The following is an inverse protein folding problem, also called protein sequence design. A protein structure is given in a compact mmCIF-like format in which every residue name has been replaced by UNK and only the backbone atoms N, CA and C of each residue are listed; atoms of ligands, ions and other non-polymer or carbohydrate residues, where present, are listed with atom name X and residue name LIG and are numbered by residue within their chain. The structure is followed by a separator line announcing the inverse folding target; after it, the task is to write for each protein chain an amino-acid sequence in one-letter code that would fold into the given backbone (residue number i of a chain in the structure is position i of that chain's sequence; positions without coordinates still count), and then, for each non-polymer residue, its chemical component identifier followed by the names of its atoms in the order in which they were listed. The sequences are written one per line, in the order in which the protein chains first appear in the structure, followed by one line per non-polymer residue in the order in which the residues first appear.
data_IF_556523964722
#
_entry.id   IF_556523964722
#
_cell.length_a   1.000
_cell.length_b   1.000
_cell.length_c   1.000
_cell.angle_alpha   90.00
_cell.angle_beta   90.00
_cell.angle_gamma   90.00
#
_symmetry.space_group_name_H-M   'P 1'
#
loop_
_entity.id
_entity.type
_entity.pdbx_description
1 polymer ?
#
# COMPACT_ATOMS: atom_id res chain seq x y z
N UNK A 1 8.45 4.19 20.30
CA UNK A 1 8.47 4.74 19.21
C UNK A 1 10.23 5.80 18.82
N UNK A 2 10.45 5.46 17.29
CA UNK A 2 11.65 6.28 17.20
C UNK A 2 11.15 7.01 16.24
N UNK A 3 12.02 7.94 15.96
CA UNK A 3 12.54 9.06 14.47
C UNK A 3 13.09 8.19 13.76
N UNK A 4 12.67 8.09 11.91
CA UNK A 4 13.37 7.51 10.85
C UNK A 4 13.27 8.84 9.75
N UNK A 5 14.44 9.06 9.86
CA UNK A 5 14.13 10.24 8.66
C UNK A 5 13.94 9.88 6.90
N UNK A 6 13.13 10.52 6.52
CA UNK A 6 13.06 10.39 4.65
C UNK A 6 14.05 11.17 3.95
N UNK A 7 14.43 10.55 2.98
CA UNK A 7 15.24 11.11 1.70
C UNK A 7 14.13 10.86 0.43
N UNK A 8 14.11 11.96 -0.15
CA UNK A 8 13.35 12.10 -1.28
C UNK A 8 14.03 11.25 -2.50
N UNK A 9 13.40 10.53 -3.52
CA UNK A 9 13.79 10.03 -4.83
C UNK A 9 13.92 10.75 -5.63
N UNK A 10 13.29 12.25 -5.70
CA UNK A 10 13.45 12.85 -6.51
C UNK A 10 13.21 14.21 -6.26
N UNK A 11 14.48 15.36 -6.89
CA UNK A 11 13.99 16.25 -6.36
C UNK A 11 12.73 17.33 -6.42
N UNK A 12 12.13 18.10 -5.47
CA UNK A 12 11.12 18.84 -5.18
C UNK A 12 11.27 20.13 -4.64
N UNK A 13 10.46 21.32 -4.83
CA UNK A 13 10.23 22.73 -4.23
C UNK A 13 9.33 23.22 -3.62
N UNK A 14 8.49 21.70 -3.30
CA UNK A 14 7.55 21.92 -2.08
C UNK A 14 8.29 21.43 -1.12
N UNK A 15 7.61 21.55 0.36
CA UNK A 15 8.31 20.90 1.48
C UNK A 15 7.50 20.07 1.35
N UNK A 16 8.31 18.90 1.95
CA UNK A 16 7.69 17.54 2.20
C UNK A 16 8.25 16.51 3.46
N UNK A 17 7.26 15.54 3.52
CA UNK A 17 7.34 14.77 4.97
C UNK A 17 8.73 13.89 4.89
N UNK A 18 9.27 14.62 6.21
CA UNK A 18 10.95 14.66 6.72
C UNK A 18 11.15 13.28 7.00
N UNK A 19 10.51 12.60 7.89
CA UNK A 19 10.50 11.33 8.48
C UNK A 19 9.51 10.59 9.07
N UNK A 20 9.09 9.82 9.52
CA UNK A 20 8.58 8.87 9.89
C UNK A 20 8.29 8.62 11.07
N UNK A 21 7.53 8.49 12.77
CA UNK A 21 7.32 7.98 13.83
C UNK A 21 7.13 6.25 13.74
N UNK A 22 8.04 5.85 14.30
CA UNK A 22 7.64 4.28 14.27
C UNK A 22 8.08 3.78 15.24
N UNK A 23 6.72 2.78 15.84
CA UNK A 23 7.14 1.78 17.05
C UNK A 23 6.95 0.14 16.86
N UNK A 24 7.38 -0.84 16.99
CA UNK A 24 7.28 -2.07 16.59
C UNK A 24 7.26 -2.92 17.98
N UNK A 25 6.39 -3.54 17.96
CA UNK A 25 6.05 -4.62 18.86
C UNK A 25 6.14 -6.52 18.12
N UNK A 26 6.66 -7.05 18.75
CA UNK A 26 6.50 -8.56 18.40
C UNK A 26 5.39 -9.58 20.00
N UNK A 27 4.40 -9.60 19.05
CA UNK A 27 3.26 -10.18 20.15
C UNK A 27 3.19 -12.06 19.92
N UNK A 28 3.66 -12.33 20.44
CA UNK A 28 3.78 -14.59 20.23
C UNK A 28 4.55 -14.65 18.35
N UNK A 29 4.03 -14.85 17.84
CA UNK A 29 4.71 -15.61 16.02
C UNK A 29 3.83 -13.97 15.32
N UNK A 30 3.78 -12.58 16.24
CA UNK A 30 3.16 -11.63 15.10
C UNK A 30 3.97 -10.56 15.40
N UNK A 31 4.60 -9.77 14.17
CA UNK A 31 4.80 -8.58 14.15
C UNK A 31 3.99 -7.30 13.96
N UNK A 32 4.08 -6.41 14.67
CA UNK A 32 3.60 -5.43 14.30
C UNK A 32 3.87 -3.89 14.46
N UNK A 33 3.91 -3.00 13.55
CA UNK A 33 4.19 -1.90 12.95
C UNK A 33 3.40 -0.96 12.91
N UNK A 34 3.33 0.26 14.16
CA UNK A 34 2.93 1.55 14.15
C UNK A 34 3.83 2.30 13.70
N UNK A 35 2.85 3.45 12.49
CA UNK A 35 3.84 4.25 11.53
C UNK A 35 3.22 5.48 11.50
N UNK A 36 3.90 6.77 11.95
CA UNK A 36 3.45 7.99 11.81
C UNK A 36 3.66 8.83 11.58
N UNK A 37 3.28 9.77 10.30
CA UNK A 37 3.82 10.73 9.98
C UNK A 37 3.15 11.90 9.77
N UNK A 38 3.08 13.37 9.85
CA UNK A 38 2.25 14.47 9.50
C UNK A 38 1.95 14.97 8.62
N UNK A 39 0.91 15.12 8.13
CA UNK A 39 0.39 15.08 6.79
C UNK A 39 -1.07 15.93 6.83
N UNK A 40 -1.10 17.26 6.41
CA UNK A 40 -2.21 18.16 6.59
C UNK A 40 -3.47 17.65 5.56
N UNK A 41 -3.03 17.02 4.56
CA UNK A 41 -4.44 16.85 3.60
C UNK A 41 -4.73 14.83 3.73
N UNK A 42 -5.28 14.44 3.86
CA UNK A 42 -5.46 12.85 4.05
C UNK A 42 -6.06 12.57 2.34
N UNK A 43 -5.52 12.41 1.82
CA UNK A 43 -5.53 11.93 0.25
C UNK A 43 -6.12 10.65 0.20
N UNK A 44 -7.23 10.47 0.06
CA UNK A 44 -7.85 8.94 0.58
C UNK A 44 -8.64 8.77 -1.00
N UNK A 45 -8.40 9.40 -2.17
CA UNK A 45 -9.33 8.93 -3.46
C UNK A 45 -8.13 9.29 -4.80
N UNK A 46 -8.64 8.62 -5.75
CA UNK A 46 -7.93 8.86 -7.49
C UNK A 46 -8.94 9.02 -8.14
N UNK A 47 -10.30 9.44 -7.42
CA UNK A 47 -10.86 9.48 -8.96
C UNK A 47 -10.77 10.42 -9.61
N UNK A 48 -10.40 11.77 -9.28
CA UNK A 48 -9.58 12.92 -9.84
C UNK A 48 -8.32 12.27 -10.91
N UNK A 49 -7.96 13.02 -12.04
CA UNK A 49 -6.95 12.61 -13.12
C UNK A 49 -5.95 12.74 -12.27
N UNK A 50 -5.98 13.89 -12.02
CA UNK A 50 -4.85 14.49 -10.99
C UNK A 50 -4.46 14.51 -9.62
N UNK A 51 -5.67 13.45 -9.38
CA UNK A 51 -5.78 13.27 -7.42
C UNK A 51 -5.04 11.91 -7.33
N UNK A 52 -4.41 11.81 -6.12
CA UNK A 52 -3.28 10.65 -5.68
C UNK A 52 -3.35 10.50 -4.27
N UNK A 53 -3.17 8.92 -3.73
CA UNK A 53 -3.43 8.69 -2.54
C UNK A 53 -2.35 9.04 -1.79
N UNK A 54 -2.09 9.28 -0.63
CA UNK A 54 -1.32 8.74 0.76
C UNK A 54 -0.98 6.81 0.83
N UNK A 55 -0.09 7.25 0.73
CA UNK A 55 0.29 5.42 1.17
C UNK A 55 1.64 4.99 1.66
N UNK A 56 1.82 4.13 2.53
CA UNK A 56 3.30 4.23 3.25
C UNK A 56 3.59 2.49 3.14
N UNK A 57 4.57 2.41 2.53
CA UNK A 57 5.18 0.91 2.41
C UNK A 57 6.22 0.19 3.54
N UNK A 58 6.51 -0.62 4.08
CA UNK A 58 7.27 -1.23 4.13
C UNK A 58 7.81 -2.02 3.62
N UNK A 59 9.69 -2.52 3.54
CA UNK A 59 10.11 -3.34 3.08
C UNK A 59 10.88 -4.14 4.02
N UNK A 60 11.11 -5.54 3.69
CA UNK A 60 11.66 -6.35 4.95
C UNK A 60 12.03 -7.04 3.91
N UNK A 61 13.57 -7.42 4.43
CA UNK A 61 14.39 -8.55 4.43
C UNK A 61 15.06 -9.45 5.68
N UNK A 62 14.85 -10.96 5.44
CA UNK A 62 15.86 -11.94 6.70
C UNK A 62 17.21 -12.12 5.91
N UNK A 63 17.90 -11.48 5.12
CA UNK A 63 19.14 -11.73 5.02
C UNK A 63 19.66 -10.55 5.48
N UNK A 64 21.24 -11.06 6.81
CA UNK A 64 22.15 -9.91 7.45
C UNK A 64 22.72 -9.15 6.33
N UNK A 65 22.72 -10.07 5.28
CA UNK A 65 22.91 -9.13 4.33
C UNK A 65 22.28 -8.44 2.93
N UNK A 66 21.48 -7.52 3.78
CA UNK A 66 20.12 -7.13 2.58
C UNK A 66 21.09 -6.59 1.52
N UNK A 67 19.97 -7.13 -0.04
CA UNK A 67 20.14 -6.76 -0.88
C UNK A 67 19.61 -5.24 -1.12
N UNK A 68 20.12 -4.00 -2.62
CA UNK A 68 20.22 -2.93 -2.48
C UNK A 68 18.62 -2.00 -1.58
N UNK A 69 18.28 -1.26 -1.09
CA UNK A 69 17.63 -1.02 -0.68
C UNK A 69 16.04 -0.82 -1.77
N UNK A 70 17.21 -0.24 -3.06
CA UNK A 70 16.14 -0.09 -4.17
C UNK A 70 15.22 -1.28 -4.45
N UNK A 71 14.52 -2.23 -3.20
CA UNK A 71 13.32 -2.77 -4.27
C UNK A 71 13.92 -4.18 -4.38
N UNK A 72 15.57 -4.68 -3.73
CA UNK A 72 15.93 -5.65 -4.07
C UNK A 72 16.71 -5.80 -5.12
N UNK A 73 17.27 -7.45 -5.58
CA UNK A 73 17.93 -7.52 -6.46
C UNK A 73 17.85 -9.10 -7.38
N UNK A 74 18.43 -9.07 -8.48
CA UNK A 74 18.24 -10.50 -9.10
C UNK A 74 18.93 -11.48 -7.80
N UNK A 75 20.61 -11.20 -7.83
CA UNK A 75 21.18 -11.75 -6.19
C UNK A 75 22.11 -10.86 -6.61
N UNK A 76 22.76 -10.88 -5.60
CA UNK A 76 23.53 -11.53 -4.14
C UNK A 76 23.40 -10.45 -3.02
N UNK A 77 23.81 -10.32 -2.46
CA UNK A 77 24.65 -11.72 -1.65
C UNK A 77 23.97 -12.26 0.43
N UNK A 78 23.07 -12.92 -0.19
CA UNK A 78 23.38 -14.11 -0.05
C UNK A 78 22.72 -15.04 -0.77
N UNK A 79 21.98 -14.68 -1.59
CA UNK A 79 21.05 -15.37 -2.99
C UNK A 79 19.96 -15.65 -2.99
N UNK A 80 19.58 -14.74 -1.62
CA UNK A 80 17.96 -14.32 -1.29
C UNK A 80 17.80 -12.48 -2.11
N UNK A 81 17.56 -12.61 -3.23
CA UNK A 81 17.56 -11.01 -3.74
C UNK A 81 16.35 -10.92 -3.20
N UNK A 82 14.98 -11.07 -3.18
CA UNK A 82 13.99 -10.62 -3.16
C UNK A 82 13.34 -10.31 -1.74
N UNK A 83 12.70 -9.31 -1.80
CA UNK A 83 12.24 -8.34 -0.50
C UNK A 83 11.02 -8.57 -0.28
N UNK A 84 10.34 -8.76 0.73
CA UNK A 84 9.01 -8.38 0.83
C UNK A 84 8.66 -7.05 1.18
N UNK A 85 7.23 -6.89 0.40
CA UNK A 85 7.07 -4.84 0.57
C UNK A 85 5.09 -5.31 1.09
N UNK A 86 4.80 -4.44 2.12
CA UNK A 86 4.03 -4.37 3.21
C UNK A 86 3.17 -2.92 2.64
N UNK A 87 2.01 -2.89 1.61
CA UNK A 87 1.98 -1.58 0.95
C UNK A 87 0.58 -1.14 1.57
N UNK A 88 0.24 -0.26 2.59
CA UNK A 88 -0.85 0.25 2.78
C UNK A 88 -1.14 1.50 1.87
N UNK A 89 -2.35 1.66 1.55
CA UNK A 89 -2.78 2.86 0.61
C UNK A 89 -4.33 3.58 1.08
N UNK A 90 -4.73 4.90 1.65
CA UNK A 90 -5.78 5.17 1.88
C UNK A 90 -6.83 5.21 1.06
N UNK A 91 -6.67 4.89 0.11
CA UNK A 91 -7.75 5.06 -0.74
C UNK A 91 -8.39 3.36 -0.55
N UNK A 92 -7.55 1.98 -1.02
CA UNK A 92 -8.11 0.96 -0.76
C UNK A 92 -8.42 0.35 0.13
N UNK A 93 -8.51 1.43 1.66
CA UNK A 93 -8.67 1.05 2.78
C UNK A 93 -10.47 1.98 3.04
N UNK A 94 -10.50 3.26 2.14
CA UNK A 94 -11.70 3.76 1.69
C UNK A 94 -12.64 2.80 0.61
N UNK A 95 -11.89 1.83 -0.17
CA UNK A 95 -12.57 1.03 -0.90
C UNK A 95 -12.99 -0.28 -0.55
N UNK A 96 -12.02 -0.78 0.69
CA UNK A 96 -12.10 -1.61 1.52
C UNK A 96 -13.82 -1.22 2.69
N UNK A 97 -13.63 -0.44 3.40
CA UNK A 97 -15.37 0.18 3.49
C UNK A 97 -16.19 0.16 2.67
N UNK A 98 -16.26 -0.08 1.46
CA UNK A 98 -17.52 -0.03 0.99
C UNK A 98 -17.96 1.19 0.17
N UNK A 99 -17.20 2.44 0.51
CA UNK A 99 -17.46 3.77 0.68
C UNK A 99 -17.21 5.11 -0.04
N UNK A 100 -16.60 4.86 -1.53
CA UNK A 100 -15.92 5.16 -2.54
C UNK A 100 -16.21 4.72 -3.85
N UNK A 101 -17.43 5.38 -4.25
CA UNK A 101 -17.68 5.01 -5.83
C UNK A 101 -17.79 6.58 -6.42
N UNK A 102 -17.43 7.14 -8.24
CA UNK A 102 -17.88 7.97 -8.55
C UNK A 102 -18.63 8.82 -8.44
N UNK A 103 -20.26 8.06 -7.40
CA UNK A 103 -21.28 8.60 -7.23
C UNK A 103 -20.97 9.41 -5.90
N UNK A 104 -20.44 9.09 -4.83
CA UNK A 104 -19.81 9.67 -3.68
C UNK A 104 -19.45 10.97 -3.78
N UNK A 105 -18.45 10.99 -4.75
CA UNK A 105 -17.84 12.62 -5.58
C UNK A 105 -18.33 13.02 -5.93
N UNK A 106 -19.11 12.51 -7.27
CA UNK A 106 -19.69 13.40 -8.40
C UNK A 106 -21.39 13.27 -8.19
N UNK A 107 -22.14 13.45 -7.04
CA UNK A 107 -23.43 13.26 -6.66
C UNK A 107 -24.34 13.09 -7.80
N UNK A 108 -24.31 14.61 -8.54
CA UNK A 108 -24.82 15.28 -9.49
C UNK A 108 -24.30 14.55 -11.01
N UNK A 109 -23.42 13.52 -10.89
CA UNK A 109 -23.04 12.82 -12.59
C UNK A 109 -24.61 12.05 -13.16
N UNK A 110 -24.40 12.29 -14.35
CA UNK A 110 -25.28 11.71 -15.41
C UNK A 110 -24.87 11.25 -16.58
N UNK A 111 -25.50 10.48 -17.34
CA UNK A 111 -25.24 10.23 -18.96
C UNK A 111 -26.70 10.07 -19.25
N UNK A 112 -26.63 10.43 -21.22
CA UNK A 112 -27.41 10.26 -21.69
C UNK A 112 -27.85 9.08 -22.35
N UNK A 113 -27.00 8.39 -21.54
CA UNK A 113 -27.58 6.47 -21.81
C UNK A 113 -25.54 6.10 -21.72
N UNK A 114 -25.85 5.10 -21.14
CA UNK A 114 -24.69 4.04 -20.99
C UNK A 114 -24.56 2.91 -21.21
N UNK A 115 -24.13 2.37 -22.20
CA UNK A 115 -24.65 0.90 -22.94
C UNK A 115 -23.90 0.00 -21.67
N UNK A 116 -22.92 0.32 -20.72
CA UNK A 116 -22.31 -0.34 -19.60
C UNK A 116 -23.08 -0.89 -18.80
N UNK A 117 -24.46 -0.34 -18.59
CA UNK A 117 -25.66 -0.23 -17.58
C UNK A 117 -26.43 -1.59 -17.94
N UNK A 118 -26.63 -2.20 -17.24
CA UNK A 118 -27.47 -3.85 -17.23
C UNK A 118 -28.75 -3.18 -17.74
N UNK A 119 -29.52 -2.40 -17.04
CA UNK A 119 -31.04 -1.87 -17.14
C UNK A 119 -30.96 -0.88 -17.80
N UNK A 120 -30.04 0.04 -18.40
CA UNK A 120 -30.67 1.29 -19.02
C UNK A 120 -30.90 1.54 -20.26
N UNK A 121 -31.89 1.68 -20.52
CA UNK A 121 -32.71 2.24 -22.20
C UNK A 121 -31.80 3.34 -22.54
N UNK A 122 -32.23 3.24 -24.08
CA UNK A 122 -31.22 3.93 -24.70
C UNK A 122 -32.31 5.40 -24.80
N UNK A 123 -31.78 6.59 -24.59
CA UNK A 123 -32.48 8.09 -24.27
C UNK A 123 -33.12 8.48 -22.86
N UNK A 124 -32.91 7.54 -22.34
CA UNK A 124 -33.27 7.75 -20.95
C UNK A 124 -31.68 8.23 -20.14
N UNK A 125 -31.87 9.54 -19.10
CA UNK A 125 -30.73 9.49 -18.76
C UNK A 125 -30.35 8.88 -17.07
N UNK A 126 -29.60 8.48 -17.05
CA UNK A 126 -29.07 7.65 -15.91
C UNK A 126 -28.48 8.61 -14.95
N UNK A 127 -28.87 8.40 -13.55
CA UNK A 127 -27.60 8.93 -12.86
C UNK A 127 -27.56 8.10 -11.83
N UNK A 128 -26.55 8.42 -11.38
CA UNK A 128 -25.92 7.09 -10.62
C UNK A 128 -25.70 5.41 -11.00
N UNK A 129 -24.15 5.43 -11.63
CA UNK A 129 -23.27 4.21 -12.06
C UNK A 129 -22.88 3.46 -11.24
N UNK A 130 -23.01 3.16 -9.92
CA UNK A 130 -21.96 2.80 -8.82
C UNK A 130 -21.74 0.68 -9.51
N UNK A 131 -20.86 0.80 -8.78
CA UNK A 131 -19.65 -0.56 -9.79
C UNK A 131 -20.43 -1.82 -10.03
N UNK A 132 -21.43 -1.86 -9.35
CA UNK A 132 -22.16 -3.27 -8.99
C UNK A 132 -23.08 -3.05 -10.18
N UNK A 133 -23.86 -2.11 -10.83
CA UNK A 133 -24.49 -1.63 -12.06
C UNK A 133 -24.09 -1.90 -13.22
N UNK A 134 -22.65 -1.85 -13.21
CA UNK A 134 -21.99 -1.94 -14.80
C UNK A 134 -22.61 -3.89 -15.19
N UNK A 135 -22.39 -3.28 -16.50
CA UNK A 135 -22.24 -4.45 -17.51
C UNK A 135 -20.49 -5.40 -17.00
N UNK A 136 -20.52 -6.41 -16.90
CA UNK A 136 -19.19 -6.87 -16.49
C UNK A 136 -18.31 -7.03 -18.13
N UNK A 137 -18.82 -6.55 -18.77
CA UNK A 137 -18.39 -6.84 -20.36
C UNK A 137 -17.03 -5.43 -20.46
N UNK A 138 -17.84 -4.43 -20.28
CA UNK A 138 -17.09 -2.96 -19.83
C UNK A 138 -16.27 -2.73 -18.60
N UNK A 139 -16.08 -3.57 -18.06
CA UNK A 139 -15.30 -3.72 -16.63
C UNK A 139 -13.79 -4.41 -17.00
N UNK A 140 -13.16 -4.15 -18.36
CA UNK A 140 -11.94 -4.26 -18.51
C UNK A 140 -10.91 -4.55 -18.02
N UNK A 141 -10.51 -4.03 -17.39
CA UNK A 141 -9.52 -4.48 -15.69
C UNK A 141 -9.79 -5.09 -15.18
N UNK A 142 -11.11 -5.26 -14.84
CA UNK A 142 -11.53 -6.50 -14.08
C UNK A 142 -11.46 -8.01 -14.50
N UNK A 143 -12.26 -7.88 -16.07
CA UNK A 143 -11.85 -9.34 -16.97
C UNK A 143 -10.74 -9.55 -17.37
N UNK A 144 -9.65 -8.88 -17.01
CA UNK A 144 -8.71 -9.08 -17.51
C UNK A 144 -7.73 -9.67 -16.00
N UNK A 145 -8.45 -9.72 -15.53
CA UNK A 145 -7.79 -10.27 -13.86
C UNK A 145 -7.03 -8.98 -13.09
N UNK A 146 -6.95 -7.49 -13.17
CA UNK A 146 -6.26 -6.69 -12.66
C UNK A 146 -6.57 -6.50 -11.12
N UNK A 147 -5.25 -6.83 -10.24
CA UNK A 147 -5.99 -6.95 -8.67
C UNK A 147 -6.06 -5.67 -8.43
N UNK A 148 -5.94 -4.58 -9.46
CA UNK A 148 -6.09 -3.41 -8.58
C UNK A 148 -7.48 -2.76 -9.37
N UNK A 149 -7.90 -3.46 -10.29
CA UNK A 149 -9.31 -3.12 -10.92
C UNK A 149 -10.05 -4.34 -10.05
N UNK A 150 -9.79 -5.21 -9.52
CA UNK A 150 -10.71 -6.43 -8.99
C UNK A 150 -10.34 -5.69 -7.32
N UNK A 151 -12.29 -5.50 -6.78
CA UNK A 151 -11.68 -4.58 -5.52
C UNK A 151 -12.83 -5.85 -4.78
N UNK A 152 -13.01 -7.27 -5.06
CA UNK A 152 -13.25 -8.47 -4.35
C UNK A 152 -12.27 -8.88 -3.97
N UNK A 153 -12.59 -8.97 -2.33
CA UNK A 153 -11.71 -9.10 -0.87
C UNK A 153 -9.97 -8.14 -1.04
N UNK A 154 -10.82 -6.77 -1.37
CA UNK A 154 -9.67 -5.92 -0.97
C UNK A 154 -9.49 -5.14 0.21
N UNK A 155 -7.95 -5.50 0.57
CA UNK A 155 -7.20 -4.77 1.79
C UNK A 155 -6.76 -3.20 1.62
N UNK A 156 -7.27 -3.02 2.92
CA UNK A 156 -6.40 -1.76 3.09
C UNK A 156 -4.86 -1.54 2.96
N UNK A 157 -4.36 -2.92 3.14
CA UNK A 157 -2.36 -3.11 2.28
C UNK A 157 -2.56 -3.96 1.58
N UNK A 158 -1.40 -4.02 0.39
CA UNK A 158 -1.21 -5.27 -0.67
C UNK A 158 -0.03 -5.73 -0.06
N UNK A 159 0.19 -7.33 0.03
CA UNK A 159 1.40 -7.90 -0.05
C UNK A 159 1.65 -8.18 -1.23
N UNK A 160 3.13 -7.55 -0.83
CA UNK A 160 3.82 -7.02 -2.57
C UNK A 160 5.41 -7.74 -2.11
N UNK A 161 5.90 -8.35 -3.76
CA UNK A 161 7.43 -9.16 -4.10
C UNK A 161 8.10 -7.75 -4.69
N UNK A 162 9.46 -7.85 -4.59
CA UNK A 162 10.66 -7.37 -5.73
C UNK A 162 11.76 -7.50 -5.24
N UNK A 163 12.48 -7.94 -6.64
CA UNK A 163 13.59 -8.55 -6.92
C UNK A 163 14.43 -7.77 -8.09
N UNK A 164 14.64 -6.40 -7.08
CA UNK A 164 14.74 -5.17 -8.18
C UNK A 164 13.94 -4.27 -8.27
N UNK A 165 14.31 -3.25 -8.78
CA UNK A 165 13.51 -2.20 -9.09
C UNK A 165 12.66 -2.10 -10.62
N UNK A 166 11.11 -2.10 -10.50
CA UNK A 166 10.35 -2.16 -11.78
C UNK A 166 9.70 -3.70 -12.17
N UNK A 167 10.58 -4.57 -10.49
CA UNK A 167 10.12 -6.34 -10.55
C UNK A 167 8.61 -6.52 -9.59
N UNK A 168 7.84 -5.18 -9.35
CA UNK A 168 7.12 -5.36 -8.16
C UNK A 168 5.91 -6.37 -8.77
N UNK A 169 5.94 -7.25 -7.93
CA UNK A 169 4.32 -8.07 -8.22
C UNK A 169 3.84 -8.30 -6.97
N UNK A 170 1.93 -8.97 -7.35
CA UNK A 170 1.51 -9.15 -6.66
C UNK A 170 2.21 -10.55 -5.35
N UNK A 171 2.07 -11.08 -4.33
CA UNK A 171 2.10 -12.08 -4.33
C UNK A 171 0.57 -12.75 -3.83
N UNK A 172 0.62 -14.33 -4.63
CA UNK A 172 -0.34 -14.84 -4.58
C UNK A 172 0.05 -15.89 -3.39
N UNK A 173 -1.27 -15.59 -2.23
CA UNK A 173 -1.05 -16.63 -0.35
C UNK A 173 0.18 -15.74 0.37
N UNK A 174 0.30 -17.09 0.82
CA UNK A 174 1.31 -16.34 2.36
C UNK A 174 0.69 -15.98 3.38
N UNK A 175 1.85 -14.98 4.08
CA UNK A 175 0.97 -13.85 5.56
C UNK A 175 0.41 -12.92 5.01
N UNK A 176 -0.69 -12.89 4.93
CA UNK A 176 -1.44 -11.74 4.98
C UNK A 176 -0.92 -10.60 5.67
N UNK A 177 -0.81 -9.32 5.36
CA UNK A 177 -0.97 -7.93 6.43
C UNK A 177 -2.32 -7.58 6.86
N UNK A 178 -2.35 -7.80 7.88
CA UNK A 178 -3.29 -7.09 8.27
C UNK A 178 -3.13 -5.61 8.58
N UNK A 179 -4.15 -4.80 8.22
CA UNK A 179 -3.58 -3.41 8.58
C UNK A 179 -5.02 -1.83 8.77
N UNK A 180 -4.40 -1.15 8.90
CA UNK A 180 -5.44 0.32 9.26
C UNK A 180 -5.01 1.35 9.41
N UNK A 181 -4.95 2.39 8.64
CA UNK A 181 -4.70 3.84 9.17
C UNK A 181 -5.72 4.53 9.45
N UNK A 182 -5.55 5.42 10.56
CA UNK A 182 -6.01 6.55 10.75
C UNK A 182 -5.73 8.20 10.58
N UNK A 183 -6.60 8.51 9.98
CA UNK A 183 -5.79 10.38 10.10
C UNK A 183 -6.51 11.09 11.23
N UNK A 184 -5.81 12.06 11.43
CA UNK A 184 -6.62 12.59 13.04
C UNK A 184 -5.48 14.21 13.19
N UNK A 185 -6.07 15.13 13.23
CA UNK A 185 -5.51 16.38 13.66
C UNK A 185 -4.15 16.40 13.08
N UNK A 186 -3.70 16.74 11.21
CA UNK A 186 -3.25 16.46 10.40
C UNK A 186 -1.89 15.80 10.58
N UNK A 187 -2.45 14.21 11.26
CA UNK A 187 -1.53 13.35 11.25
C UNK A 187 -1.95 11.50 10.96
N UNK A 188 -1.38 11.00 10.07
CA UNK A 188 -1.55 9.80 9.43
C UNK A 188 -0.77 9.00 10.91
N UNK A 189 -1.95 7.81 10.82
CA UNK A 189 -0.93 6.39 11.79
C UNK A 189 -1.78 5.60 11.32
N UNK A 190 -0.64 5.00 10.93
CA UNK A 190 -0.74 3.37 10.63
C UNK A 190 -0.15 2.51 10.62
N UNK A 191 -1.50 1.22 11.36
CA UNK A 191 -0.63 -0.49 11.58
C UNK A 191 -0.75 -1.10 10.95
N UNK A 192 0.02 -1.59 10.78
CA UNK A 192 0.77 -3.10 9.70
C UNK A 192 0.81 -4.08 10.70
N UNK A 193 0.00 -5.49 10.72
CA UNK A 193 0.68 -6.39 11.36
C UNK A 193 0.46 -7.78 10.45
N UNK A 194 1.24 -8.67 10.23
CA UNK A 194 2.12 -9.74 9.79
C UNK A 194 2.33 -10.76 10.78
N UNK A 195 1.94 -12.00 10.60
CA UNK A 195 2.83 -13.60 11.27
C UNK A 195 4.48 -13.19 10.78
N UNK A 196 5.29 -13.69 11.50
CA UNK A 196 7.05 -13.60 11.46
C UNK A 196 6.94 -15.19 10.48
N UNK A 197 6.37 -16.25 10.43
CA UNK A 197 6.10 -17.01 9.56
C UNK A 197 4.96 -16.63 8.06
N UNK A 198 5.99 -17.03 7.11
CA UNK A 198 5.43 -16.72 5.81
C UNK A 198 5.56 -17.97 4.82
N UNK A 199 5.55 -18.20 3.81
CA UNK A 199 5.51 -19.15 2.78
C UNK A 199 5.04 -19.04 1.13
N UNK A 200 5.20 -19.60 0.22
CA UNK A 200 5.15 -19.36 -1.21
C UNK A 200 6.12 -18.50 -1.66
N UNK A 201 5.83 -17.97 -2.81
CA UNK A 201 6.89 -17.25 -3.84
C UNK A 201 6.88 -16.07 -3.29
N UNK A 202 7.86 -15.02 -3.23
CA UNK A 202 8.60 -14.20 -2.60
C UNK A 202 7.98 -13.28 -1.07
N UNK A 203 7.81 -15.16 -0.54
CA UNK A 203 7.86 -15.00 1.11
C UNK A 203 8.99 -14.62 1.89
N UNK A 204 8.74 -13.46 2.52
CA UNK A 204 10.15 -13.94 3.65
C UNK A 204 9.85 -13.93 5.14
N UNK A 205 10.08 -14.95 5.57
CA UNK A 205 9.74 -15.49 6.75
C UNK A 205 11.23 -14.70 7.78
N UNK A 206 10.33 -14.02 9.17
CA UNK A 206 11.00 -13.42 9.74
C UNK A 206 12.09 -14.14 10.87
N UNK A 207 12.76 -14.22 11.30
CA UNK A 207 13.07 -14.81 12.67
C UNK A 207 12.83 -13.92 13.80
N UNK A 208 12.17 -14.85 14.46
CA UNK A 208 11.61 -14.95 16.22
C UNK A 208 13.43 -14.51 16.72
N UNK A 209 13.16 -13.93 17.85
CA UNK A 209 14.31 -13.72 18.69
C UNK A 209 15.67 -13.29 17.82
N UNK A 210 15.83 -12.97 16.42
CA UNK A 210 16.29 -12.53 15.71
C UNK A 210 16.67 -10.94 14.90
N UNK A 211 17.34 -10.97 14.44
CA UNK A 211 17.29 -9.29 13.76
C UNK A 211 16.75 -9.43 11.70
N UNK A 212 16.12 -8.45 11.50
CA UNK A 212 16.05 -7.90 10.27
C UNK A 212 16.13 -6.88 9.94
N UNK A 213 16.20 -6.66 7.90
CA UNK A 213 16.51 -5.67 7.98
C UNK A 213 15.17 -4.85 7.84
N UNK A 214 14.66 -3.40 7.72
CA UNK A 214 13.41 -2.99 7.43
C UNK A 214 14.03 -1.56 6.75
N UNK A 215 13.04 -0.74 5.62
CA UNK A 215 13.32 0.06 5.33
C UNK A 215 11.71 0.87 5.33
N UNK A 216 11.38 2.12 4.84
CA UNK A 216 10.34 2.35 4.49
C UNK A 216 10.17 3.29 3.33
N UNK A 217 8.98 3.17 2.49
CA UNK A 217 8.57 4.58 1.71
C UNK A 217 7.38 4.71 2.01
N UNK A 218 7.30 6.51 1.38
CA UNK A 218 6.18 7.47 2.03
C UNK A 218 5.90 7.94 0.46
N UNK A 219 4.47 8.07 0.25
CA UNK A 219 3.52 9.21 -0.82
C UNK A 219 3.13 9.89 0.15
N UNK A 220 2.92 11.05 -0.55
CA UNK A 220 2.29 12.40 0.33
C UNK A 220 1.21 12.59 -1.18
N UNK A 221 -0.30 12.37 -1.22
CA UNK A 221 -0.96 12.48 -2.37
C UNK A 221 -0.95 14.25 -2.74
N UNK A 222 -1.24 15.03 -2.58
CA UNK A 222 -1.38 16.24 -2.53
C UNK A 222 0.30 17.08 -3.28
N UNK A 223 1.03 16.19 -2.83
CA UNK A 223 3.07 16.39 -3.26
C UNK A 223 2.65 15.54 -4.92
N UNK A 224 1.66 15.33 -4.94
CA UNK A 224 1.57 14.46 -6.97
C UNK A 224 2.68 12.94 -6.63
N UNK A 225 2.54 12.18 -5.13
CA UNK A 225 3.19 10.91 -5.58
C UNK A 225 2.49 10.10 -5.81
N UNK A 226 3.40 9.31 -6.65
CA UNK A 226 3.30 7.52 -6.99
C UNK A 226 4.07 6.85 -7.42
N UNK A 227 4.09 5.59 -7.83
CA UNK A 227 5.02 4.92 -8.26
C UNK A 227 6.59 5.00 -7.89
N UNK A 228 7.61 5.07 -8.82
CA UNK A 228 9.03 5.71 -7.86
C UNK A 228 9.18 7.21 -7.59
N UNK A 229 8.02 8.10 -7.48
CA UNK A 229 7.63 9.56 -6.74
C UNK A 229 7.64 9.21 -5.42
N UNK A 230 8.41 8.92 -4.42
CA UNK A 230 8.24 9.11 -3.05
C UNK A 230 9.40 9.41 -2.36
N UNK A 231 9.17 9.30 -0.94
CA UNK A 231 10.54 9.80 -0.07
C UNK A 231 10.64 7.96 0.25
N UNK A 232 11.65 7.42 0.83
CA UNK A 232 12.07 6.46 1.44
C UNK A 232 12.98 6.48 2.32
N UNK A 233 13.51 5.39 3.34
CA UNK A 233 14.75 5.35 4.33
C UNK A 233 15.64 4.24 3.30
N UNK A 234 17.24 4.57 3.88
CA UNK A 234 17.69 3.17 3.85
C UNK A 234 17.49 1.85 4.73
N UNK A 235 18.23 0.62 4.56
CA UNK A 235 18.08 -0.42 5.31
C UNK A 235 18.49 0.57 7.11
N UNK A 236 17.15 0.01 8.10
CA UNK A 236 17.59 -0.20 9.20
C UNK A 236 17.71 -1.80 9.59
N UNK A 237 18.29 -1.57 11.21
CA UNK A 237 17.98 -2.73 12.05
C UNK A 237 16.62 -3.04 12.93
N UNK A 238 15.82 -3.84 12.20
CA UNK A 238 15.05 -4.36 12.96
C UNK A 238 14.76 -5.54 14.29
N UNK A 239 15.08 -5.25 15.45
CA UNK A 239 15.33 -6.27 16.36
C UNK A 239 14.29 -7.05 16.51
N UNK A 240 13.55 -8.11 16.27
CA UNK A 240 12.93 -9.31 16.80
C UNK A 240 13.00 -9.75 18.29
N UNK A 241 12.62 -9.05 19.37
CA UNK A 241 13.08 -9.61 20.28
C UNK A 241 12.04 -10.60 21.00
N UNK A 242 12.63 -11.89 21.65
CA UNK A 242 10.97 -12.26 22.04
C UNK A 242 9.72 -11.76 23.24
N UNK A 243 8.68 -12.28 23.40
CA UNK A 243 8.00 -11.00 23.39
C UNK A 243 8.08 -10.74 24.79
N UNK A 244 8.10 -9.39 25.08
CA UNK A 244 8.19 -8.46 26.21
C UNK A 244 6.91 -9.05 27.10
N UNK A 245 6.45 -9.39 28.21
CA UNK A 245 5.04 -9.42 29.05
C UNK A 245 4.67 -8.32 29.80
#
# INVERSE_FOLDING_TARGET
ERRVALMPLWMRRTPRVQGVRVAALVDGARLSLRIRWEDPSPDRSTFGQTEFRDAVAVQVSADPEPPLFAMGGAEGPGKGGAVSLWMWKADRQADAGGKADLEDRFPDMAADGWPAKQDAKEGTLVHGLPLGAHDPLYLSGRAAGNPVSDLSGATAAESLYARGAGTVGFREGGAVVESRGEWKDGTWTVVLRRTLADAGEGAVALPAGGRASIAFALWNGSDGDRNGVKSATIWHELVLGEGGR
#
